data_IF_347232424599
#
_entry.id   IF_347232424599
#
_cell.length_a   1.000
_cell.length_b   1.000
_cell.length_c   1.000
_cell.angle_alpha   90.00
_cell.angle_beta   90.00
_cell.angle_gamma   90.00
#
_symmetry.space_group_name_H-M   'P 1'
#
loop_
_entity.id
_entity.type
_entity.pdbx_description
1 polymer ?
#
# COMPACT_ATOMS: atom_id res chain seq x y z
N UNK A 1 -65.86 -13.94 36.31
CA UNK A 1 -65.46 -13.01 35.72
C UNK A 1 -63.89 -13.06 35.75
N UNK A 2 -62.57 -14.34 34.76
CA UNK A 2 -61.74 -13.60 35.29
C UNK A 2 -60.72 -13.35 34.31
N UNK A 3 -60.03 -12.15 34.64
CA UNK A 3 -59.47 -11.23 33.81
C UNK A 3 -57.69 -11.84 33.69
N UNK A 4 -57.59 -12.08 32.46
CA UNK A 4 -55.98 -12.60 32.13
C UNK A 4 -55.55 -11.41 31.29
N UNK A 5 -54.53 -10.62 32.62
CA UNK A 5 -53.60 -9.85 31.72
C UNK A 5 -52.43 -10.24 31.37
N UNK A 6 -52.38 -10.02 29.92
CA UNK A 6 -51.33 -10.37 28.84
C UNK A 6 -50.57 -9.28 28.85
N UNK A 7 -49.39 -9.81 29.65
CA UNK A 7 -47.80 -9.23 29.90
C UNK A 7 -47.10 -9.24 28.28
N UNK A 8 -46.97 -8.05 27.36
CA UNK A 8 -45.87 -8.10 26.30
C UNK A 8 -44.62 -7.87 26.72
N UNK A 9 -43.80 -8.84 26.66
CA UNK A 9 -42.68 -8.45 26.82
C UNK A 9 -41.89 -7.96 25.49
N UNK A 10 -41.63 -6.92 25.22
CA UNK A 10 -40.61 -6.11 24.00
C UNK A 10 -39.16 -6.36 24.04
N UNK A 11 -38.87 -7.33 23.79
CA UNK A 11 -37.78 -7.44 23.10
C UNK A 11 -36.85 -6.70 22.44
N UNK A 12 -36.57 -6.00 23.53
CA UNK A 12 -35.49 -5.18 22.43
C UNK A 12 -33.89 -5.50 21.64
N UNK A 13 -34.05 -6.02 20.98
CA UNK A 13 -32.72 -6.59 20.27
C UNK A 13 -31.98 -5.29 20.41
N UNK A 14 -30.85 -5.62 21.54
CA UNK A 14 -29.63 -4.35 20.77
C UNK A 14 -28.27 -4.78 19.67
N UNK A 15 -28.75 -4.67 19.25
CA UNK A 15 -27.94 -4.86 17.85
C UNK A 15 -26.57 -3.84 17.97
N UNK A 16 -25.86 -4.52 18.63
CA UNK A 16 -24.78 -3.98 18.81
C UNK A 16 -23.94 -4.13 17.67
N UNK A 17 -24.16 -2.93 16.67
CA UNK A 17 -22.88 -2.36 15.54
C UNK A 17 -21.94 -2.48 16.57
N UNK A 18 -20.71 -4.07 15.95
CA UNK A 18 -19.73 -3.76 16.32
C UNK A 18 -18.62 -3.08 15.24
N UNK A 19 -18.09 -2.08 16.12
CA UNK A 19 -17.76 -0.93 14.50
C UNK A 19 -16.36 -1.93 13.93
N UNK A 20 -16.93 -1.70 12.49
CA UNK A 20 -15.41 -2.41 11.42
C UNK A 20 -14.21 -2.40 12.24
N UNK A 21 -12.96 -3.31 12.09
CA UNK A 21 -11.80 -3.34 12.85
C UNK A 21 -11.19 -2.31 11.52
N UNK A 22 -10.62 -1.19 11.82
CA UNK A 22 -9.98 -0.79 10.85
C UNK A 22 -8.56 -1.09 10.14
N UNK A 23 -7.96 -2.05 10.52
CA UNK A 23 -6.69 -2.66 9.99
C UNK A 23 -7.02 -3.52 9.06
N UNK A 24 -5.83 -4.34 8.50
CA UNK A 24 -5.96 -5.03 7.82
C UNK A 24 -6.52 -6.39 8.21
N UNK A 25 -7.63 -6.86 7.64
CA UNK A 25 -8.38 -7.99 7.74
C UNK A 25 -7.45 -9.52 7.12
N UNK A 26 -7.24 -9.41 6.42
CA UNK A 26 -6.86 -10.47 5.70
C UNK A 26 -5.73 -9.94 4.61
N UNK A 27 -4.56 -10.89 4.62
CA UNK A 27 -3.27 -11.13 2.99
C UNK A 27 -3.75 -12.05 2.20
N UNK A 28 -4.10 -11.68 0.97
CA UNK A 28 -4.63 -12.92 0.09
C UNK A 28 -3.84 -13.20 -0.74
N UNK A 29 -2.53 -12.68 -1.03
CA UNK A 29 -1.51 -12.70 -1.93
C UNK A 29 0.22 -12.33 -0.94
N UNK A 30 0.81 -13.30 -1.26
CA UNK A 30 2.73 -12.27 -1.17
C UNK A 30 3.37 -12.93 -1.85
N UNK A 31 3.67 -11.85 -2.86
CA UNK A 31 5.07 -12.36 -3.64
C UNK A 31 5.80 -11.64 -4.09
N UNK A 32 6.98 -11.69 -3.03
CA UNK A 32 8.30 -10.74 -2.76
C UNK A 32 9.00 -11.15 -4.37
N UNK A 33 9.37 -9.99 -4.97
CA UNK A 33 10.65 -9.96 -5.68
C UNK A 33 11.79 -10.63 -5.15
N UNK A 34 12.89 -10.73 -5.52
CA UNK A 34 14.68 -10.79 -5.01
C UNK A 34 14.88 -10.29 -4.30
N UNK A 35 15.23 -10.04 -2.92
CA UNK A 35 15.40 -9.02 -2.39
C UNK A 35 16.47 -9.67 -0.35
N UNK A 36 17.11 -8.81 0.14
CA UNK A 36 17.46 -8.93 1.07
C UNK A 36 16.93 -9.92 2.24
N UNK A 37 15.80 -9.52 2.74
CA UNK A 37 14.71 -9.83 3.52
C UNK A 37 13.93 -10.53 3.17
N UNK A 38 13.57 -10.68 1.87
CA UNK A 38 11.82 -11.61 1.43
C UNK A 38 12.27 -13.61 1.90
N UNK A 39 13.50 -13.83 2.42
CA UNK A 39 13.09 -14.75 3.36
C UNK A 39 13.25 -15.16 4.50
N UNK A 40 13.41 -13.61 5.24
CA UNK A 40 13.48 -13.53 6.70
C UNK A 40 12.38 -12.53 7.23
N UNK A 41 11.50 -11.86 6.28
CA UNK A 41 10.11 -11.05 6.65
C UNK A 41 9.37 -11.47 5.61
N UNK A 42 8.51 -12.20 5.95
CA UNK A 42 8.58 -13.27 7.00
C UNK A 42 9.52 -13.86 6.59
N UNK A 43 9.61 -15.15 7.35
CA UNK A 43 10.72 -16.19 7.70
C UNK A 43 10.12 -17.47 6.28
N UNK A 44 10.97 -17.94 5.48
CA UNK A 44 10.78 -18.74 4.61
C UNK A 44 11.11 -19.80 4.60
N UNK A 45 10.72 -21.13 4.08
CA UNK A 45 12.00 -22.33 4.09
C UNK A 45 11.43 -22.77 2.02
N UNK A 46 12.22 -23.66 1.90
CA UNK A 46 11.77 -24.44 0.42
C UNK A 46 11.04 -24.65 0.24
N UNK A 47 10.06 -25.59 1.21
CA UNK A 47 8.63 -26.08 1.42
C UNK A 47 7.49 -25.48 1.66
N UNK A 48 8.01 -24.15 1.73
CA UNK A 48 6.62 -22.97 1.32
C UNK A 48 5.93 -22.98 0.06
N UNK A 49 4.80 -22.70 0.25
CA UNK A 49 3.95 -22.27 -1.08
C UNK A 49 3.58 -20.92 -1.60
N UNK A 50 2.87 -20.43 -2.20
CA UNK A 50 2.45 -19.16 -2.02
C UNK A 50 1.08 -18.72 -0.82
N UNK A 51 0.47 -19.74 -0.67
CA UNK A 51 -0.56 -20.02 0.09
C UNK A 51 0.14 -19.71 1.28
N UNK A 52 1.05 -20.98 1.92
CA UNK A 52 2.05 -20.52 3.36
C UNK A 52 2.50 -19.41 3.44
N UNK A 53 3.07 -18.89 2.33
CA UNK A 53 3.54 -17.14 2.94
C UNK A 53 2.43 -16.40 2.12
N UNK A 54 1.93 -16.22 1.88
CA UNK A 54 0.69 -15.25 2.45
C UNK A 54 -0.09 -15.26 3.49
N UNK A 55 -0.44 -16.57 4.50
CA UNK A 55 -1.06 -16.65 5.58
C UNK A 55 0.42 -16.45 6.73
N UNK A 56 2.07 -16.64 5.98
CA UNK A 56 2.61 -15.51 7.47
C UNK A 56 2.59 -14.38 7.21
N UNK A 57 2.36 -13.78 5.62
CA UNK A 57 2.43 -12.33 5.66
C UNK A 57 1.05 -11.47 6.62
N UNK A 58 0.08 -12.21 6.33
CA UNK A 58 -1.12 -12.12 7.36
C UNK A 58 -0.99 -12.34 8.81
N UNK A 59 -0.13 -13.55 9.11
CA UNK A 59 0.30 -13.42 10.69
C UNK A 59 1.12 -12.14 10.99
N UNK A 60 1.58 -12.03 10.14
CA UNK A 60 2.90 -10.28 10.48
C UNK A 60 1.91 -8.84 10.42
N UNK A 61 1.02 -8.60 9.33
CA UNK A 61 0.67 -7.58 9.13
C UNK A 61 -0.79 -7.59 9.57
N UNK A 62 -2.05 -8.31 9.91
CA UNK A 62 -2.93 -8.43 9.83
C UNK A 62 -3.79 -8.12 11.41
N UNK A 63 -4.69 -7.67 11.35
CA UNK A 63 -4.84 -7.23 12.69
C UNK A 63 -4.52 -6.37 13.71
N UNK A 64 -3.63 -5.25 13.00
CA UNK A 64 -2.52 -4.32 13.77
C UNK A 64 -1.65 -5.12 14.59
N UNK A 65 -0.83 -6.12 14.18
CA UNK A 65 0.56 -6.78 14.22
C UNK A 65 1.29 -5.72 14.60
N UNK A 66 1.49 -5.26 13.37
CA UNK A 66 2.85 -4.79 12.43
C UNK A 66 4.22 -4.91 12.69
N UNK A 67 4.07 -6.43 12.53
CA UNK A 67 5.58 -6.86 12.50
C UNK A 67 5.69 -6.73 10.45
N UNK A 68 7.03 -6.66 10.69
CA UNK A 68 7.19 -5.90 9.04
C UNK A 68 7.36 -7.37 8.11
N UNK A 69 6.86 -6.74 6.79
CA UNK A 69 7.25 -7.88 5.77
C UNK A 69 8.00 -7.01 4.83
N UNK A 70 9.05 -7.66 3.86
CA UNK A 70 9.44 -7.00 3.06
C UNK A 70 8.95 -7.60 1.70
N UNK A 71 9.41 -6.57 0.74
CA UNK A 71 8.27 -6.74 -1.01
C UNK A 71 9.84 -7.41 -1.68
N UNK A 72 11.07 -7.08 -1.79
CA UNK A 72 12.07 -7.18 -2.37
C UNK A 72 12.33 -6.18 -3.72
N UNK A 73 12.95 -7.02 -4.61
CA UNK A 73 12.88 -5.54 -5.67
C UNK A 73 11.79 -5.30 -6.48
N UNK A 74 11.80 -4.35 -7.48
CA UNK A 74 10.90 -3.60 -8.29
C UNK A 74 10.03 -4.93 -8.64
N UNK A 75 8.51 -4.82 -8.25
CA UNK A 75 7.18 -5.28 -8.71
C UNK A 75 7.28 -6.46 -7.37
N UNK A 76 7.79 -6.77 -6.99
CA UNK A 76 7.47 -7.57 -5.34
C UNK A 76 6.52 -6.82 -4.97
N UNK A 77 5.16 -7.83 -4.47
CA UNK A 77 3.88 -7.47 -4.18
C UNK A 77 3.10 -7.87 -2.79
N UNK A 78 2.39 -7.35 -2.16
CA UNK A 78 1.36 -8.16 -1.05
C UNK A 78 -0.23 -7.37 -1.89
N UNK A 79 -0.96 -8.00 -1.51
CA UNK A 79 -2.55 -7.89 -1.13
C UNK A 79 -2.71 -7.81 -0.57
N UNK A 80 -3.69 -7.46 0.18
CA UNK A 80 -4.36 -7.34 1.54
C UNK A 80 -6.33 -6.67 1.36
N UNK A 81 -6.48 -7.04 2.19
CA UNK A 81 -8.53 -6.44 2.28
C UNK A 81 -8.77 -6.09 3.80
N UNK A 82 -9.52 -5.73 3.81
CA UNK A 82 -10.42 -4.92 5.08
C UNK A 82 -11.69 -5.98 5.56
N UNK A 83 -12.52 -5.88 5.90
CA UNK A 83 -13.28 -6.38 6.30
C UNK A 83 -14.94 -5.68 6.19
N UNK A 84 -14.35 -4.59 6.05
CA UNK A 84 -15.67 -3.37 5.21
C UNK A 84 -14.74 -2.51 3.94
N UNK A 85 -15.62 -1.66 2.98
CA UNK A 85 -15.64 -1.19 2.29
C UNK A 85 -15.09 0.25 3.13
N UNK A 86 -13.88 0.67 2.78
CA UNK A 86 -13.33 1.64 2.73
C UNK A 86 -14.14 3.17 2.10
N UNK A 87 -14.58 4.17 2.74
CA UNK A 87 -15.28 4.98 1.72
C UNK A 87 -14.84 6.24 1.24
N UNK A 88 -14.44 6.22 -0.41
CA UNK A 88 -14.17 7.36 -0.83
C UNK A 88 -14.97 8.94 -0.24
N UNK A 89 -14.12 9.57 0.32
CA UNK A 89 -14.72 10.76 1.04
C UNK A 89 -13.75 11.88 0.50
N UNK A 90 -15.10 12.44 -0.06
CA UNK A 90 -14.75 14.05 -0.46
C UNK A 90 -13.54 14.87 0.15
N UNK A 91 -12.32 15.15 -0.78
CA UNK A 91 -11.27 16.18 -0.38
C UNK A 91 -10.91 15.43 1.24
N UNK A 92 -11.12 14.02 1.33
CA UNK A 92 -10.29 13.61 2.96
C UNK A 92 -9.32 12.77 1.90
N UNK A 93 -8.51 12.54 3.15
CA UNK A 93 -7.15 11.07 2.70
C UNK A 93 -8.14 10.21 3.34
N UNK A 94 -7.98 8.79 2.83
CA UNK A 94 -9.50 7.79 3.12
C UNK A 94 -8.62 6.48 4.29
N UNK A 95 -7.28 6.50 3.78
CA UNK A 95 -6.75 5.24 4.24
C UNK A 95 -5.11 5.37 4.53
N UNK A 96 -4.71 4.86 5.30
CA UNK A 96 -3.36 4.66 5.81
C UNK A 96 -2.16 3.62 5.65
N UNK A 97 -0.88 3.58 5.15
CA UNK A 97 -0.09 2.76 5.03
C UNK A 97 1.30 2.70 5.81
N UNK A 98 1.82 1.50 6.44
CA UNK A 98 2.74 1.96 7.31
C UNK A 98 3.95 1.31 6.77
N UNK A 99 5.11 1.56 6.44
CA UNK A 99 6.87 1.69 5.87
C UNK A 99 7.47 1.46 7.22
N UNK A 100 8.68 1.29 7.11
CA UNK A 100 10.03 1.56 7.45
C UNK A 100 10.96 2.94 7.33
N UNK A 101 10.14 3.90 6.45
CA UNK A 101 11.23 5.16 5.72
C UNK A 101 11.37 6.14 6.78
N UNK A 102 12.55 6.38 7.43
CA UNK A 102 12.79 7.69 7.98
C UNK A 102 13.55 8.87 6.77
N UNK A 103 13.89 9.70 7.72
CA UNK A 103 14.39 11.18 7.25
C UNK A 103 16.09 10.58 7.95
N UNK A 104 17.44 11.21 6.49
CA UNK A 104 18.77 11.22 7.32
C UNK A 104 18.90 12.04 8.12
N UNK A 105 19.83 11.82 8.73
CA UNK A 105 19.72 13.13 10.16
C UNK A 105 20.66 14.83 9.59
N UNK A 106 21.41 13.98 8.21
CA UNK A 106 21.92 15.51 7.33
C UNK A 106 20.76 16.05 6.35
N UNK A 107 20.17 15.64 6.79
CA UNK A 107 18.52 15.96 5.64
C UNK A 107 17.04 16.27 5.50
N UNK A 108 16.85 16.72 7.08
CA UNK A 108 15.91 16.79 7.15
C UNK A 108 15.66 18.56 7.33
N UNK A 109 15.02 18.95 6.39
CA UNK A 109 14.73 20.46 7.15
C UNK A 109 13.54 20.91 5.47
N UNK A 110 12.42 21.89 5.82
CA UNK A 110 11.67 21.84 5.03
C UNK A 110 11.81 22.82 3.87
N UNK A 111 12.81 23.28 3.72
CA UNK A 111 13.41 24.19 2.41
C UNK A 111 14.39 23.34 1.93
N UNK A 112 14.87 21.95 2.23
CA UNK A 112 15.75 20.74 0.91
C UNK A 112 15.44 19.78 0.81
N UNK A 113 15.64 19.04 -0.29
CA UNK A 113 14.86 18.04 -0.72
C UNK A 113 15.62 16.54 0.69
N UNK A 114 14.21 16.03 1.03
CA UNK A 114 13.83 15.22 2.08
C UNK A 114 14.45 13.66 1.51
N UNK A 115 15.21 13.23 2.21
CA UNK A 115 15.35 11.86 1.90
C UNK A 115 16.05 11.00 3.54
N UNK A 116 16.59 9.82 2.79
CA UNK A 116 17.01 8.80 4.25
C UNK A 116 16.90 7.44 3.77
N UNK A 117 15.75 7.12 3.74
CA UNK A 117 15.61 5.44 3.86
C UNK A 117 14.56 5.10 2.85
N UNK A 118 13.78 6.54 1.64
CA UNK A 118 12.54 6.06 0.79
C UNK A 118 13.08 4.58 -0.12
N UNK A 119 12.11 3.92 0.33
CA UNK A 119 11.76 2.92 -1.30
C UNK A 119 10.61 2.61 -1.26
N UNK A 120 9.98 3.51 -1.94
CA UNK A 120 9.07 3.89 -2.66
C UNK A 120 8.00 2.74 -3.31
N UNK A 121 6.87 2.60 -2.68
CA UNK A 121 5.82 1.38 -3.34
C UNK A 121 4.61 2.23 -3.92
N UNK A 122 3.76 1.71 -5.05
CA UNK A 122 2.83 1.68 -5.79
C UNK A 122 1.81 0.93 -5.13
N UNK A 123 0.64 1.97 -5.18
CA UNK A 123 -0.23 1.76 -4.29
C UNK A 123 -1.64 0.98 -5.60
N UNK A 124 -2.05 0.30 -5.74
CA UNK A 124 -3.02 -0.29 -6.09
C UNK A 124 -4.15 -0.46 -5.34
N UNK A 125 -5.39 -0.60 -5.72
CA UNK A 125 -6.69 -0.41 -4.99
C UNK A 125 -8.16 -1.26 -5.87
N UNK A 126 -8.73 -2.01 -5.30
CA UNK A 126 -10.10 -2.70 -5.95
C UNK A 126 -11.07 -2.78 -5.19
N UNK A 127 -12.26 -2.53 -5.76
CA UNK A 127 -13.51 -2.78 -5.05
C UNK A 127 -14.11 -4.21 -4.99
N UNK A 128 -14.78 -5.06 -4.35
CA UNK A 128 -15.36 -6.52 -4.27
C UNK A 128 -16.92 -5.89 -5.18
N UNK A 129 -16.63 -6.03 -6.65
CA UNK A 129 -17.96 -5.86 -7.45
C UNK A 129 -18.96 -6.55 -7.58
N UNK A 130 -18.62 -7.94 -7.73
CA UNK A 130 -18.85 -9.00 -8.25
C UNK A 130 -19.51 -10.18 -6.66
N UNK A 131 -19.27 -9.39 -5.01
CA UNK A 131 -19.85 -9.59 -3.51
C UNK A 131 -18.80 -11.09 -3.18
N UNK A 132 -17.90 -11.39 -4.17
CA UNK A 132 -17.37 -12.78 -3.63
C UNK A 132 -16.39 -13.13 -2.42
N UNK A 133 -15.81 -11.53 -2.10
CA UNK A 133 -14.79 -11.41 -1.01
C UNK A 133 -13.44 -11.56 -1.71
N UNK A 134 -13.24 -11.53 -2.75
CA UNK A 134 -11.95 -11.49 -3.34
C UNK A 134 -11.50 -10.73 -4.02
N UNK A 135 -9.87 -10.65 -4.17
CA UNK A 135 -9.33 -9.56 -4.79
C UNK A 135 -9.51 -9.76 -6.30
N UNK A 136 -10.26 -10.18 -7.16
CA UNK A 136 -10.22 -10.94 -8.94
C UNK A 136 -11.07 -9.89 -9.62
N UNK A 137 -11.78 -8.89 -8.71
CA UNK A 137 -12.25 -7.81 -9.72
C UNK A 137 -11.19 -6.71 -10.79
N UNK A 138 -11.70 -5.34 -10.94
CA UNK A 138 -10.52 -4.58 -11.29
C UNK A 138 -9.84 -3.90 -10.38
N UNK A 139 -8.53 -3.81 -11.18
CA UNK A 139 -7.42 -3.15 -10.12
C UNK A 139 -7.29 -1.80 -10.54
N UNK A 140 -7.06 -0.41 -9.70
CA UNK A 140 -6.66 0.88 -10.14
C UNK A 140 -5.48 1.59 -9.67
N UNK A 141 -4.47 1.79 -10.61
CA UNK A 141 -3.68 2.48 -9.52
C UNK A 141 -3.61 3.79 -9.47
N UNK A 142 -3.47 3.94 -8.14
CA UNK A 142 -3.42 5.34 -7.11
C UNK A 142 -2.07 6.48 -7.85
N UNK A 143 -2.83 7.17 -8.68
CA UNK A 143 -1.37 7.75 -9.32
C UNK A 143 -0.72 8.90 -8.73
N UNK A 144 0.31 8.72 -7.55
CA UNK A 144 1.23 9.64 -7.08
C UNK A 144 1.73 10.39 -7.99
N UNK A 145 3.02 11.51 -6.76
CA UNK A 145 3.27 12.69 -7.54
C UNK A 145 4.25 12.23 -9.00
N UNK A 146 4.64 10.93 -9.27
CA UNK A 146 5.47 10.67 -10.13
C UNK A 146 5.03 9.75 -11.41
N UNK A 147 3.56 9.30 -11.27
CA UNK A 147 3.05 8.65 -12.26
C UNK A 147 2.58 9.91 -14.21
N UNK A 148 2.76 10.45 -13.91
CA UNK A 148 2.78 11.19 -15.63
C UNK A 148 4.42 11.90 -15.81
N UNK A 149 4.97 11.73 -14.58
CA UNK A 149 6.76 12.30 -15.38
C UNK A 149 7.30 11.23 -15.98
N UNK A 150 7.58 11.76 -17.14
CA UNK A 150 8.72 11.29 -18.34
C UNK A 150 9.71 9.94 -18.36
N UNK A 151 9.48 10.01 -16.83
CA UNK A 151 11.01 8.99 -16.47
C UNK A 151 10.18 7.97 -15.91
N UNK A 152 8.90 7.87 -15.42
CA UNK A 152 7.94 6.99 -14.92
C UNK A 152 7.47 6.45 -16.28
N UNK A 153 7.37 4.93 -16.32
CA UNK A 153 7.28 4.07 -17.58
C UNK A 153 5.70 2.58 -17.09
N UNK A 154 4.92 2.58 -17.53
CA UNK A 154 3.95 2.33 -17.34
C UNK A 154 4.00 0.77 -18.19
N UNK A 155 3.61 -0.60 -17.58
CA UNK A 155 3.46 -1.66 -18.14
C UNK A 155 4.80 -2.20 -18.32
N UNK A 156 5.34 -1.96 -17.87
CA UNK A 156 7.06 -2.20 -17.75
C UNK A 156 6.98 -3.79 -17.16
N UNK A 157 7.76 -4.79 -17.72
CA UNK A 157 7.88 -6.04 -17.38
C UNK A 157 9.46 -6.28 -16.43
N UNK A 158 9.79 -7.00 -15.65
CA UNK A 158 11.18 -6.99 -14.91
C UNK A 158 10.83 -8.85 -14.91
N UNK A 159 11.57 -9.35 -15.25
CA UNK A 159 11.70 -11.10 -15.08
C UNK A 159 13.04 -11.44 -14.10
N UNK A 160 13.25 -11.79 -13.24
CA UNK A 160 14.81 -12.09 -12.19
C UNK A 160 14.49 -13.68 -12.38
N UNK A 161 15.67 -13.71 -12.34
CA UNK A 161 16.69 -15.63 -12.63
C UNK A 161 17.44 -15.43 -10.88
N UNK A 162 16.86 -17.61 -10.87
CA UNK A 162 17.54 -17.96 -9.77
C UNK A 162 18.92 -17.81 -10.39
N UNK A 163 20.02 -17.55 -9.37
CA UNK A 163 21.57 -17.77 -9.27
C UNK A 163 21.50 -19.23 -9.39
N UNK A 164 22.41 -19.66 -10.89
CA UNK A 164 22.34 -20.99 -10.67
C UNK A 164 23.20 -21.49 -9.79
N UNK A 165 23.04 -23.19 -9.18
CA UNK A 165 23.64 -23.65 -8.44
C UNK A 165 25.51 -23.61 -8.66
N UNK A 166 26.42 -23.93 -9.78
CA UNK A 166 27.51 -23.20 -10.12
C UNK A 166 27.75 -22.24 -10.34
N UNK A 167 27.07 -21.09 -10.29
CA UNK A 167 27.16 -19.73 -10.22
C UNK A 167 28.64 -19.45 -9.34
N UNK A 168 29.48 -18.80 -10.07
CA UNK A 168 30.89 -18.30 -9.26
C UNK A 168 30.84 -16.75 -9.12
N UNK A 169 30.92 -16.49 -7.73
CA UNK A 169 30.65 -14.70 -7.06
C UNK A 169 31.78 -14.04 -7.88
N UNK A 170 31.57 -12.92 -8.11
CA UNK A 170 31.89 -11.61 -8.97
C UNK A 170 32.65 -10.85 -8.02
N UNK A 171 33.11 -10.88 -7.21
CA UNK A 171 33.02 -9.59 -6.17
C UNK A 171 34.00 -8.31 -6.42
N UNK A 172 33.29 -6.89 -6.34
CA UNK A 172 34.04 -5.74 -7.00
C UNK A 172 35.36 -5.31 -5.88
N UNK A 173 36.42 -5.16 -6.71
CA UNK A 173 37.40 -5.04 -6.40
C UNK A 173 37.97 -3.48 -5.70
N UNK A 174 36.89 -2.20 -6.16
CA UNK A 174 36.86 -0.96 -5.55
C UNK A 174 36.11 -0.98 -4.42
N UNK A 175 34.96 -1.77 -4.07
CA UNK A 175 34.25 -2.04 -3.45
C UNK A 175 33.69 -3.31 -2.71
N UNK A 176 34.43 -3.73 -1.82
CA UNK A 176 34.94 -5.04 -1.16
C UNK A 176 33.75 -5.28 -0.87
N UNK A 177 32.44 -4.27 0.02
CA UNK A 177 31.18 -5.16 0.83
C UNK A 177 30.29 -5.50 -0.58
N UNK A 178 30.67 -5.23 -1.81
CA UNK A 178 29.82 -5.54 -2.70
C UNK A 178 30.85 -7.78 -2.99
N UNK A 179 30.12 -8.71 -2.48
CA UNK A 179 30.84 -10.07 -2.78
C UNK A 179 30.41 -10.77 -3.90
N UNK A 180 29.34 -10.66 -4.75
CA UNK A 180 28.88 -10.75 -5.77
C UNK A 180 27.99 -10.26 -6.60
N UNK A 181 28.73 -9.24 -7.42
CA UNK A 181 28.57 -8.48 -8.45
C UNK A 181 27.44 -9.01 -9.69
N UNK A 182 27.07 -9.67 -9.81
CA UNK A 182 26.59 -10.81 -10.59
C UNK A 182 25.65 -11.82 -9.92
N UNK A 183 24.68 -11.67 -8.93
CA UNK A 183 24.16 -12.59 -8.41
C UNK A 183 23.11 -12.39 -9.09
N UNK A 184 22.30 -11.79 -8.73
CA UNK A 184 20.36 -12.11 -9.79
C UNK A 184 20.47 -11.11 -10.85
N UNK A 185 20.35 -12.32 -11.75
CA UNK A 185 20.61 -11.51 -13.22
C UNK A 185 18.66 -10.89 -13.35
N UNK A 186 18.75 -10.51 -13.87
CA UNK A 186 17.37 -9.80 -14.58
C UNK A 186 17.25 -9.28 -15.92
N UNK A 187 15.97 -9.44 -16.41
CA UNK A 187 15.98 -8.94 -17.78
C UNK A 187 14.51 -7.93 -17.76
N UNK A 188 14.22 -6.73 -19.15
CA UNK A 188 13.32 -5.99 -18.92
C UNK A 188 12.48 -6.45 -20.31
N UNK A 189 10.86 -6.07 -20.11
CA UNK A 189 10.52 -5.93 -21.53
C UNK A 189 10.81 -5.00 -22.43
N UNK A 190 11.87 -4.21 -22.53
CA UNK A 190 12.57 -2.91 -22.81
C UNK A 190 13.63 -3.05 -23.27
N UNK A 191 14.01 -4.65 -23.14
CA UNK A 191 15.74 -5.41 -23.14
C UNK A 191 16.54 -4.92 -22.61
N UNK A 192 16.35 -4.30 -21.13
CA UNK A 192 17.42 -4.10 -20.34
C UNK A 192 17.64 -5.20 -19.74
N UNK A 193 19.48 -5.29 -19.49
CA UNK A 193 19.29 -6.45 -18.29
C UNK A 193 20.89 -5.91 -17.38
N UNK A 194 20.50 -6.45 -16.28
CA UNK A 194 21.54 -6.56 -15.06
C UNK A 194 21.43 -7.18 -14.59
N UNK A 195 21.83 -6.85 -12.95
CA UNK A 195 22.22 -8.02 -11.66
C UNK A 195 21.89 -7.05 -10.77
N UNK A 196 21.53 -8.18 -10.08
CA UNK A 196 21.16 -7.20 -8.04
C UNK A 196 22.46 -8.08 -7.44
N UNK A 197 23.42 -6.85 -6.98
CA UNK A 197 24.25 -7.37 -6.17
C UNK A 197 24.08 -7.96 -4.60
N UNK A 198 24.92 -9.43 -4.52
CA UNK A 198 25.08 -9.72 -3.27
C UNK A 198 26.12 -8.98 -2.33
N UNK A 199 25.80 -8.27 -1.12
CA UNK A 199 26.20 -7.50 -0.01
C UNK A 199 27.09 -8.83 0.93
N UNK A 200 28.24 -8.62 1.57
CA UNK A 200 29.06 -8.95 3.02
C UNK A 200 28.11 -8.99 4.00
N UNK A 201 27.05 -7.88 4.09
CA UNK A 201 26.34 -7.61 5.50
C UNK A 201 25.36 -8.81 5.53
N UNK A 202 24.42 -9.40 4.39
CA UNK A 202 23.21 -9.73 4.22
C UNK A 202 23.67 -11.02 3.76
N UNK A 203 23.80 -12.05 4.01
CA UNK A 203 24.43 -13.34 3.65
C UNK A 203 23.76 -14.43 3.51
N UNK A 204 22.38 -14.57 3.25
CA UNK A 204 21.32 -15.15 2.94
C UNK A 204 20.74 -14.86 1.44
N UNK A 205 20.01 -15.74 1.50
CA UNK A 205 19.84 -15.61 -0.13
C UNK A 205 18.65 -14.96 -0.33
N UNK A 206 18.77 -14.22 -1.77
CA UNK A 206 17.94 -13.20 -1.73
C UNK A 206 16.96 -13.41 -2.89
N UNK A 207 17.22 -14.84 -3.68
CA UNK A 207 15.63 -14.87 -3.97
C UNK A 207 15.36 -15.84 -3.34
N UNK A 208 13.29 -15.79 -3.45
CA UNK A 208 12.38 -16.44 -2.58
C UNK A 208 12.31 -17.61 -2.96
N UNK A 209 12.97 -18.48 -1.62
CA UNK A 209 13.03 -19.98 -1.64
C UNK A 209 12.07 -20.92 -1.92
N UNK A 210 10.61 -20.37 -2.18
CA UNK A 210 9.59 -21.61 -2.56
C UNK A 210 9.21 -20.90 -3.99
N UNK A 211 9.88 -20.20 -4.65
CA UNK A 211 10.00 -19.87 -5.98
C UNK A 211 10.48 -20.80 -6.98
N UNK A 212 9.90 -20.77 -8.24
CA UNK A 212 10.57 -21.45 -9.51
C UNK A 212 11.82 -20.75 -9.93
N UNK A 213 12.64 -20.68 -10.96
CA UNK A 213 13.75 -20.24 -11.44
C UNK A 213 13.96 -19.17 -11.87
N UNK A 214 12.67 -18.53 -12.17
CA UNK A 214 12.08 -17.05 -12.65
C UNK A 214 11.14 -16.30 -11.99
N UNK A 215 10.57 -15.56 -12.29
CA UNK A 215 10.11 -14.89 -11.95
C UNK A 215 9.79 -13.42 -12.42
N UNK A 216 8.39 -12.69 -12.70
CA UNK A 216 8.44 -12.01 -13.55
C UNK A 216 7.06 -11.04 -13.02
N UNK A 217 7.03 -9.91 -13.49
CA UNK A 217 6.56 -8.97 -12.83
C UNK A 217 6.24 -7.69 -13.66
N UNK A 218 4.70 -7.13 -13.91
CA UNK A 218 4.62 -6.09 -14.45
C UNK A 218 3.81 -4.96 -13.75
N UNK A 219 4.11 -4.11 -14.35
CA UNK A 219 3.62 -2.84 -13.87
C UNK A 219 3.90 -1.50 -13.76
N UNK A 220 3.93 -0.11 -13.19
CA UNK A 220 4.43 0.58 -13.89
C UNK A 220 5.91 1.25 -12.69
N UNK A 221 7.05 1.46 -13.24
CA UNK A 221 8.54 1.86 -12.89
C UNK A 221 8.52 3.29 -12.51
N UNK A 222 9.14 3.77 -11.57
CA UNK A 222 10.00 4.83 -11.32
C UNK A 222 11.21 5.29 -12.05
N UNK A 223 11.39 6.57 -11.86
CA UNK A 223 13.12 6.65 -11.36
C UNK A 223 13.64 6.17 -10.21
N UNK A 224 14.90 5.60 -10.41
CA UNK A 224 15.45 5.88 -8.81
C UNK A 224 15.74 6.92 -7.82
N UNK A 225 15.92 6.93 -6.99
CA UNK A 225 15.48 8.29 -6.27
C UNK A 225 16.90 8.32 -5.18
N UNK A 226 17.62 6.99 -5.29
CA UNK A 226 19.07 7.05 -4.57
C UNK A 226 20.42 7.55 -4.97
N UNK A 227 20.67 8.85 -4.69
CA UNK A 227 22.09 9.51 -4.49
C UNK A 227 23.50 9.26 -3.52
N UNK A 228 24.70 8.82 -3.55
CA UNK A 228 25.84 8.85 -3.27
C UNK A 228 26.13 10.03 -2.96
N UNK A 229 25.90 10.28 -1.89
CA UNK A 229 26.03 12.03 -1.57
C UNK A 229 27.54 12.02 -1.12
N UNK A 230 28.30 10.94 -0.96
CA UNK A 230 29.93 10.82 -0.60
C UNK A 230 30.95 10.56 -1.72
N UNK A 231 29.99 10.74 -3.28
CA UNK A 231 31.18 10.34 -4.62
C UNK A 231 31.98 9.40 -4.36
N UNK A 232 31.81 8.36 -3.12
CA UNK A 232 32.73 7.45 -2.32
C UNK A 232 32.39 6.28 -2.48
N UNK A 233 31.01 5.71 -2.19
CA UNK A 233 29.94 4.39 -2.41
C UNK A 233 29.62 4.82 -0.34
N UNK A 234 30.00 5.67 0.13
CA UNK A 234 29.81 5.45 1.58
C UNK A 234 28.70 5.86 2.26
N UNK A 235 28.05 6.87 1.28
CA UNK A 235 26.87 7.53 2.31
C UNK A 235 25.94 7.37 0.82
N UNK A 236 24.96 7.05 1.08
CA UNK A 236 23.71 7.24 0.03
C UNK A 236 22.70 7.63 0.67
N UNK A 237 21.62 8.26 0.21
CA UNK A 237 20.72 9.03 0.41
C UNK A 237 19.56 8.68 -0.68
N UNK A 238 18.10 7.57 0.25
CA UNK A 238 17.08 7.70 -1.01
C UNK A 238 16.26 8.86 -1.03
N UNK A 239 15.99 9.75 -1.75
CA UNK A 239 15.12 10.89 -1.64
C UNK A 239 13.84 10.27 -1.90
N UNK A 240 12.76 11.00 -1.02
CA UNK A 240 11.68 10.77 -1.13
C UNK A 240 11.43 12.15 -2.37
N UNK A 241 10.01 10.73 -2.81
CA UNK A 241 9.37 11.15 -3.68
C UNK A 241 8.13 12.58 -3.16
N UNK A 242 7.19 13.60 -3.66
CA UNK A 242 6.49 14.35 -3.07
C UNK A 242 5.27 13.57 -2.18
N UNK A 243 4.63 12.65 -2.79
CA UNK A 243 3.09 12.01 -2.46
C UNK A 243 2.59 10.85 -3.04
N UNK A 244 2.07 10.55 -2.51
CA UNK A 244 1.11 9.29 -3.29
C UNK A 244 2.24 7.66 -3.16
N UNK A 245 3.14 7.10 -2.53
CA UNK A 245 3.87 6.41 -2.29
C UNK A 245 3.91 5.48 -0.73
N UNK A 246 4.08 4.59 -0.45
CA UNK A 246 4.34 3.33 0.67
C UNK A 246 5.73 3.41 0.82
N UNK A 247 5.57 3.41 2.42
CA UNK A 247 7.67 3.90 2.47
C UNK A 247 8.58 4.48 1.77
N UNK A 248 7.69 5.54 1.43
CA UNK A 248 8.48 6.72 0.71
C UNK A 248 8.78 8.09 1.53
N UNK A 249 8.14 8.42 2.59
CA UNK A 249 8.20 9.23 3.73
C UNK A 249 7.71 8.48 5.29
N UNK A 250 8.31 9.31 6.16
CA UNK A 250 8.11 8.20 7.51
C UNK A 250 6.81 8.41 7.91
N UNK A 251 6.34 7.32 8.47
CA UNK A 251 4.68 7.35 9.10
C UNK A 251 4.21 8.49 9.33
N UNK A 252 4.83 9.31 10.59
CA UNK A 252 4.95 10.20 11.34
C UNK A 252 5.29 11.45 11.06
N UNK A 253 4.57 12.25 10.96
CA UNK A 253 5.53 13.98 10.92
C UNK A 253 4.75 14.87 11.52
N UNK A 254 5.05 14.56 12.64
CA UNK A 254 4.48 15.52 13.76
C UNK A 254 4.51 16.84 13.91
N UNK A 255 6.11 17.50 13.52
CA UNK A 255 5.34 18.47 13.24
C UNK A 255 5.05 19.17 11.69
N UNK A 256 4.84 18.50 10.85
CA UNK A 256 4.45 18.64 9.36
C UNK A 256 3.11 18.01 9.07
N UNK A 257 2.19 18.16 10.01
CA UNK A 257 0.79 17.06 10.06
C UNK A 257 -0.11 17.22 8.56
N UNK A 258 0.02 18.23 8.13
CA UNK A 258 -0.72 18.87 6.69
C UNK A 258 0.38 18.43 5.42
N UNK A 259 2.06 17.52 6.20
CA UNK A 259 2.28 16.98 5.04
C UNK A 259 1.25 15.14 4.23
N UNK A 260 0.63 14.91 5.36
CA UNK A 260 0.01 13.26 4.95
C UNK A 260 0.96 12.42 4.54
N UNK A 261 1.84 12.20 5.29
CA UNK A 261 2.85 10.98 5.15
C UNK A 261 2.19 9.48 5.22
N UNK A 262 2.00 8.44 4.19
CA UNK A 262 1.47 7.63 4.25
C UNK A 262 0.10 7.29 4.23
N UNK A 263 -0.38 8.70 3.71
CA UNK A 263 -1.75 8.51 3.50
C UNK A 263 -2.14 8.54 1.73
N UNK A 264 -3.41 7.89 1.94
CA UNK A 264 -3.91 7.63 0.62
C UNK A 264 -5.20 8.57 0.07
N UNK A 265 -5.29 8.90 -0.98
CA UNK A 265 -6.71 8.97 -1.78
C UNK A 265 -7.29 8.11 -2.52
N UNK A 266 -8.33 7.59 -2.43
CA UNK A 266 -9.10 6.93 -3.14
C UNK A 266 -9.44 7.29 -4.63
N UNK A 267 -9.73 9.15 -4.89
CA UNK A 267 -9.16 9.96 -5.50
C UNK A 267 -8.64 9.57 -6.51
N UNK A 268 -7.56 9.56 -6.36
CA UNK A 268 -5.90 9.44 -7.30
C UNK A 268 -6.18 8.06 -7.60
N UNK A 269 -6.89 7.34 -7.87
CA UNK A 269 -7.72 5.97 -8.84
C UNK A 269 -7.27 6.38 -10.30
N UNK A 270 -6.84 5.61 -11.26
CA UNK A 270 -6.62 6.15 -12.62
C UNK A 270 -6.74 4.34 -13.04
N UNK A 271 -7.37 4.83 -14.45
CA UNK A 271 -7.55 3.32 -15.30
C UNK A 271 -6.00 3.04 -16.09
N UNK A 272 -6.33 1.60 -16.97
CA UNK A 272 -5.23 1.17 -17.44
C UNK A 272 -4.38 1.65 -18.59
N UNK A 273 -5.23 3.21 -18.94
CA UNK A 273 -5.28 4.19 -20.11
C UNK A 273 -4.48 5.57 -19.43
N UNK A 274 -4.60 5.80 -18.01
CA UNK A 274 -3.96 6.99 -16.78
C UNK A 274 -4.98 7.77 -17.14
N UNK A 275 -6.31 7.36 -16.84
CA UNK A 275 -7.34 8.62 -17.03
C UNK A 275 -8.46 8.17 -15.28
N UNK A 276 -8.27 9.58 -14.75
CA UNK A 276 -9.32 9.26 -13.45
C UNK A 276 -10.02 8.32 -13.44
N UNK A 277 -10.93 8.12 -12.20
CA UNK A 277 -11.75 6.84 -12.39
C UNK A 277 -12.08 7.44 -10.84
N UNK A 278 -13.73 7.56 -10.89
CA UNK A 278 -14.22 7.71 -9.66
C UNK A 278 -14.53 6.39 -9.32
N UNK A 279 -14.30 6.18 -7.47
CA UNK A 279 -14.80 4.81 -7.30
C UNK A 279 -15.26 5.28 -5.97
N UNK A 280 -16.42 4.67 -5.33
CA UNK A 280 -17.20 5.17 -4.09
C UNK A 280 -16.50 4.50 -3.13
N UNK A 281 -15.49 3.50 -3.17
CA UNK A 281 -14.65 3.18 -2.04
C UNK A 281 -13.97 1.69 -2.69
N UNK A 282 -13.49 1.35 -1.69
CA UNK A 282 -12.24 -0.10 -2.03
C UNK A 282 -12.95 -1.10 -1.04
N UNK A 283 -12.50 -2.45 -1.22
CA UNK A 283 -12.25 -4.04 -0.01
C UNK A 283 -10.62 -3.92 -0.61
N UNK A 284 -9.77 -4.11 -1.25
CA UNK A 284 -8.59 -4.35 -1.67
C UNK A 284 -7.77 -3.67 -1.74
N UNK A 285 -6.16 -3.79 -1.58
CA UNK A 285 -5.67 -2.89 -1.67
C UNK A 285 -4.49 -3.83 -2.27
N UNK A 286 -3.20 -3.41 -3.25
CA UNK A 286 -2.04 -4.58 -3.80
C UNK A 286 -0.71 -2.78 -3.46
N UNK A 287 0.10 -3.38 -2.73
CA UNK A 287 1.51 -2.91 -2.79
C UNK A 287 2.90 -3.30 -3.35
N UNK A 288 3.09 -2.85 -4.14
CA UNK A 288 4.56 -3.16 -5.04
C UNK A 288 5.98 -2.23 -4.84
N UNK A 289 6.75 -2.92 -4.71
CA UNK A 289 8.27 -2.17 -5.01
C UNK A 289 8.32 -1.48 -6.36
N UNK A 290 8.11 0.30 -6.59
CA UNK A 290 8.22 1.13 -7.82
C UNK A 290 9.33 0.98 -8.36
N UNK A 291 10.69 0.81 -7.78
CA UNK A 291 11.94 1.33 -8.21
C UNK A 291 12.80 -0.28 -8.46
N UNK A 292 13.74 -0.52 -9.74
CA UNK A 292 14.84 -1.09 -9.37
C UNK A 292 16.10 -0.54 -8.97
N UNK A 293 16.54 -0.45 -8.35
CA UNK A 293 17.82 0.01 -7.93
C UNK A 293 18.27 -0.07 -6.68
N UNK A 294 19.83 -0.24 -6.45
CA UNK A 294 21.01 -0.72 -6.02
C UNK A 294 21.81 0.64 -5.07
N UNK A 295 21.92 0.49 -3.77
CA UNK A 295 22.12 1.89 -2.68
C UNK A 295 23.56 1.43 -2.22
N UNK A 296 24.41 0.69 -2.97
CA UNK A 296 25.73 0.41 -3.10
C UNK A 296 25.74 -0.81 -1.71
N UNK A 297 27.02 -0.19 -0.18
CA UNK A 297 26.68 -1.32 0.87
C UNK A 297 25.08 -1.11 1.52
N UNK A 298 23.66 -0.29 1.33
CA UNK A 298 23.33 -0.59 2.03
C UNK A 298 22.00 -2.09 1.14
N UNK A 299 22.09 -1.94 0.07
CA UNK A 299 21.44 -3.43 -0.93
C UNK A 299 20.42 -2.35 -1.98
N UNK A 300 19.59 -3.43 -2.38
CA UNK A 300 18.44 -2.88 -3.05
C UNK A 300 17.61 -2.48 -2.38
N UNK A 301 16.36 -1.45 -3.42
CA UNK A 301 15.59 -1.00 -2.78
C UNK A 301 14.21 -2.12 -2.54
N UNK A 302 13.80 -1.86 -1.37
CA UNK A 302 12.84 -3.33 -1.37
C UNK A 302 11.74 -2.05 -0.41
N UNK A 303 10.54 -2.04 -1.24
CA UNK A 303 9.57 -1.43 -0.10
C UNK A 303 9.26 -2.35 1.03
N UNK A 304 9.39 -1.80 2.37
CA UNK A 304 8.22 -2.91 3.56
C UNK A 304 6.42 -2.18 3.77
N UNK A 305 5.96 -3.38 4.50
CA UNK A 305 4.92 -2.89 5.10
C UNK A 305 4.71 -3.18 6.62
N UNK A 306 4.11 -2.62 7.55
CA UNK A 306 4.31 -2.78 8.55
C UNK A 306 2.62 -2.95 9.10
N UNK A 307 1.70 -2.55 8.41
CA UNK A 307 0.21 -2.30 8.60
C UNK A 307 -0.59 -1.34 7.68
N UNK A 308 -1.72 -1.33 7.36
CA UNK A 308 -2.71 -0.20 7.05
C UNK A 308 -4.09 -0.20 7.85
N UNK A 309 -4.61 0.72 7.41
CA UNK A 309 -5.64 0.95 8.05
C UNK A 309 -6.75 2.21 7.34
N UNK A 310 -7.66 2.34 7.68
CA UNK A 310 -9.33 3.15 7.32
C UNK A 310 -8.78 3.80 8.02
N UNK A 311 -8.95 5.66 7.63
CA UNK A 311 -8.83 6.70 8.50
C UNK A 311 -10.38 7.16 8.82
N UNK A 312 -11.55 6.64 8.55
CA UNK A 312 -12.58 7.28 8.40
C UNK A 312 -13.53 5.52 9.09
N UNK A 313 -12.92 4.53 10.09
CA UNK A 313 -13.65 3.69 10.48
C UNK A 313 -15.17 4.10 11.14
N UNK A 314 -15.86 3.40 10.37
CA UNK A 314 -17.85 3.61 10.63
C UNK A 314 -18.57 4.86 9.86
N UNK A 315 -17.60 5.00 9.18
CA UNK A 315 -18.13 5.76 8.01
C UNK A 315 -19.14 5.25 7.18
N UNK A 316 -20.49 5.33 6.94
CA UNK A 316 -21.09 4.57 6.26
C UNK A 316 -21.58 5.18 5.16
N UNK A 317 -21.43 4.49 3.96
CA UNK A 317 -22.35 5.25 2.71
C UNK A 317 -23.74 4.95 3.05
N UNK A 318 -23.87 6.06 3.26
CA UNK A 318 -25.85 6.65 3.05
C UNK A 318 -25.93 5.81 1.02
N UNK A 319 -26.61 4.57 0.93
CA UNK A 319 -27.06 4.98 -0.37
C UNK A 319 -27.93 5.70 -0.58
N UNK A 320 -27.71 6.22 -1.73
CA UNK A 320 -28.68 7.26 -2.06
C UNK A 320 -30.18 6.32 -2.09
N UNK A 321 -30.96 5.97 -1.30
CA UNK A 321 -31.95 5.21 -0.59
C UNK A 321 -32.90 6.65 -1.85
N UNK A 322 -33.22 6.27 -3.30
CA UNK A 322 -33.98 6.81 -3.57
C UNK A 322 -35.10 8.17 -3.39
N UNK A 323 -34.68 8.90 -4.05
CA UNK A 323 -35.24 9.86 -3.16
C UNK A 323 -37.16 9.53 -2.79
N UNK A 324 -37.31 9.77 -1.57
CA UNK A 324 -38.84 9.65 -1.57
C UNK A 324 -39.51 10.64 -2.56
N UNK A 325 -40.48 10.34 -3.25
CA UNK A 325 -41.73 11.29 -4.26
C UNK A 325 -41.45 12.54 -3.37
N UNK A 326 -41.44 12.91 -2.32
CA UNK A 326 -40.93 14.61 -1.79
C UNK A 326 -39.69 15.10 -2.05
N UNK A 327 -38.60 14.45 -2.80
CA UNK A 327 -36.95 15.06 -2.48
C UNK A 327 -36.40 15.71 -1.82
N UNK A 328 -36.65 14.32 -0.79
CA UNK A 328 -35.25 14.64 0.51
C UNK A 328 -34.44 13.63 0.38
N UNK A 329 -33.05 14.19 0.52
CA UNK A 329 -31.80 13.52 0.53
C UNK A 329 -31.63 13.65 1.68
N UNK A 330 -30.63 12.33 2.37
CA UNK A 330 -29.92 11.98 3.52
C UNK A 330 -28.43 12.34 3.04
N UNK A 331 -27.87 12.91 3.46
CA UNK A 331 -26.15 13.07 3.71
C UNK A 331 -25.90 12.99 4.86
N UNK A 332 -24.26 11.99 5.34
CA UNK A 332 -23.23 12.18 6.34
C UNK A 332 -22.27 13.40 6.05
N UNK A 333 -22.00 14.39 6.66
CA UNK A 333 -21.23 14.97 6.56
C UNK A 333 -20.58 15.23 8.12
N UNK A 334 -19.11 15.21 7.85
CA UNK A 334 -18.59 15.90 9.50
C UNK A 334 -18.63 14.99 10.76
N UNK A 335 -19.32 13.87 10.57
CA UNK A 335 -19.64 12.60 11.64
C UNK A 335 -21.24 12.78 12.39
N UNK A 336 -22.06 13.98 10.96
CA UNK A 336 -23.66 14.43 11.54
C UNK A 336 -24.26 13.86 10.26
N UNK A 337 -25.28 13.17 10.60
CA UNK A 337 -26.44 12.99 9.50
C UNK A 337 -27.38 14.35 9.45
N UNK A 338 -27.18 14.93 8.05
CA UNK A 338 -28.09 16.00 7.76
C UNK A 338 -29.13 15.48 6.78
N UNK A 339 -30.24 15.97 6.58
CA UNK A 339 -31.70 15.63 5.66
C UNK A 339 -31.53 17.12 4.59
N UNK A 340 -31.64 16.73 3.34
CA UNK A 340 -31.73 17.81 2.12
C UNK A 340 -32.90 17.85 1.88
N UNK A 341 -33.31 18.69 1.83
CA UNK A 341 -34.73 19.13 1.27
C UNK A 341 -35.18 20.39 0.86
N UNK A 342 -35.39 20.56 -0.47
CA UNK A 342 -34.84 21.58 -1.55
C UNK A 342 -33.50 22.01 -1.07
N UNK A 343 -33.72 23.81 -1.20
CA UNK A 343 -32.43 24.42 -0.84
C UNK A 343 -31.95 24.39 0.61
N UNK A 344 -32.59 23.19 1.63
CA UNK A 344 -32.48 23.55 3.03
C UNK A 344 -31.80 22.24 3.87
N UNK A 345 -30.61 22.50 4.41
CA UNK A 345 -30.50 21.41 5.47
C UNK A 345 -30.96 21.45 6.73
N UNK A 346 -31.50 20.31 6.87
CA UNK A 346 -31.72 20.03 8.40
C UNK A 346 -30.62 18.84 9.03
N UNK A 347 -30.55 18.78 10.98
CA UNK A 347 -30.60 17.99 11.29
C UNK A 347 -31.55 16.76 11.56
N UNK A 348 -31.19 15.81 12.23
CA UNK A 348 -31.64 14.40 12.57
C UNK A 348 -33.16 14.90 13.51
N UNK A 349 -33.34 16.27 14.43
CA UNK A 349 -34.50 16.14 14.89
C UNK A 349 -35.13 17.62 13.96
N UNK A 350 -34.89 17.57 12.63
CA UNK A 350 -35.20 18.67 11.83
C UNK A 350 -35.67 20.24 11.74
N UNK A 351 -34.29 20.54 12.60
CA UNK A 351 -33.58 22.02 12.53
C UNK A 351 -33.08 22.00 11.51
N UNK A 352 -33.27 23.41 10.87
CA UNK A 352 -32.20 23.99 10.16
C UNK A 352 -30.79 24.53 10.24
N UNK A 353 -30.09 23.64 10.03
CA UNK A 353 -28.39 23.89 9.73
C UNK A 353 -28.29 24.98 9.03
N UNK A 354 -28.83 25.08 7.40
CA UNK A 354 -28.16 25.77 6.75
C UNK A 354 -29.75 26.21 5.51
N UNK A 355 -29.75 27.57 5.27
CA UNK A 355 -30.15 28.01 3.99
C UNK A 355 -29.35 28.35 3.09
N UNK A 356 -29.48 27.62 1.74
CA UNK A 356 -28.68 28.38 0.31
C UNK A 356 -30.26 29.31 -0.24
N UNK A 357 -30.16 30.38 0.38
CA UNK A 357 -31.26 31.99 -0.86
C UNK A 357 -30.85 31.61 -2.33
#
# INVERSE_FOLDING_TARGET
>A
MKHYLALVFALFAFCFAWGSNPYINCVYEYCPAPGQFVNTMPVATEEDTPATMAAKADSAIANHKQEMISLGGYGGYVVFGFDHKILNIEGAYDFKILGNSFYANANPSQTTRRGGSSEPGIVMVSCDDNHNGLPDDTWYELAGSEYYKPATRHNYTMTYYRTPFDHQATPNNEYPFLCDTTYIAWSSSTGEKGYMPKNTFHKQDYFPLWMGDSISFTGTIMANNGVDESSTGSYYVSYCFDWGYVDDQPNELPNEPEMHASEFKIDWAVDADGHPVHLDGIQFVKVYTAINQYNGWLGECSTEILDAFDLHPGATSLEENSMDGEGRKKIFRNGTLLILRGANTYDILGHIINKHN
#
